data_IF_038730065192
#
_entry.id   IF_038730065192
#
_cell.length_a   1.000
_cell.length_b   1.000
_cell.length_c   1.000
_cell.angle_alpha   90.00
_cell.angle_beta   90.00
_cell.angle_gamma   90.00
#
_symmetry.space_group_name_H-M   'P 1'
#
loop_
_entity.id
_entity.type
_entity.pdbx_description
1 polymer ?
#
# COMPACT_ATOMS: atom_id res chain seq x y z
N UNK A 1 -17.75 -20.37 -2.33
CA UNK A 1 -17.08 -20.76 -1.04
C UNK A 1 -15.60 -21.60 -1.04
N UNK A 2 -15.58 -22.61 -1.42
CA UNK A 2 -14.77 -24.07 -1.43
C UNK A 2 -13.21 -23.10 -2.38
N UNK A 3 -13.64 -21.95 -3.33
CA UNK A 3 -12.20 -21.37 -4.08
C UNK A 3 -11.61 -20.48 -3.53
N UNK A 4 -12.72 -19.69 -1.88
CA UNK A 4 -11.85 -19.05 -1.54
C UNK A 4 -10.93 -19.64 -0.18
N UNK A 5 -11.32 -21.29 0.29
CA UNK A 5 -10.66 -21.74 1.30
C UNK A 5 -9.44 -22.00 0.55
N UNK A 6 -9.59 -22.63 -1.16
CA UNK A 6 -8.19 -22.66 -1.79
C UNK A 6 -7.53 -21.48 -1.66
N UNK A 7 -8.00 -20.92 -2.04
CA UNK A 7 -7.09 -19.09 -2.18
C UNK A 7 -6.18 -19.22 -0.74
N UNK A 8 -7.25 -19.29 0.94
CA UNK A 8 -6.56 -19.28 1.79
C UNK A 8 -5.21 -19.99 2.11
N UNK A 9 -5.17 -21.37 1.90
CA UNK A 9 -4.57 -22.65 1.67
C UNK A 9 -3.37 -22.59 0.94
N UNK A 10 -3.73 -21.82 0.01
CA UNK A 10 -2.51 -21.57 -1.02
C UNK A 10 -1.75 -20.25 -0.51
N UNK A 11 -2.11 -19.35 0.36
CA UNK A 11 -1.58 -17.99 0.82
C UNK A 11 -0.83 -18.47 2.17
N UNK A 12 -1.41 -19.49 2.89
CA UNK A 12 -0.98 -20.17 4.22
C UNK A 12 0.46 -20.69 3.49
N UNK A 13 0.57 -21.72 2.66
CA UNK A 13 1.95 -22.09 1.88
C UNK A 13 2.69 -21.18 1.47
N UNK A 14 2.35 -20.61 1.06
CA UNK A 14 2.78 -19.19 0.23
C UNK A 14 3.61 -18.33 1.26
N UNK A 15 3.36 -18.45 2.62
CA UNK A 15 3.60 -17.88 3.56
C UNK A 15 4.73 -18.60 4.14
N UNK A 16 4.82 -19.81 4.41
CA UNK A 16 5.22 -20.96 5.00
C UNK A 16 6.77 -21.04 4.24
N UNK A 17 6.63 -20.78 2.76
CA UNK A 17 7.88 -20.23 2.28
C UNK A 17 8.92 -19.70 2.28
N UNK A 18 7.96 -18.05 2.83
CA UNK A 18 8.47 -17.23 3.05
C UNK A 18 9.65 -17.38 4.43
N UNK A 19 8.91 -17.76 5.24
CA UNK A 19 9.08 -18.23 6.56
C UNK A 19 10.71 -19.18 6.10
N UNK A 20 10.55 -20.22 5.85
CA UNK A 20 11.59 -21.06 5.38
C UNK A 20 12.60 -20.39 4.46
N UNK A 21 12.71 -19.67 4.12
CA UNK A 21 13.55 -18.92 3.13
C UNK A 21 14.32 -18.01 4.18
N UNK A 22 13.35 -17.20 5.17
CA UNK A 22 14.42 -16.20 6.46
C UNK A 22 14.96 -16.88 7.56
N UNK A 23 14.54 -18.47 7.67
CA UNK A 23 15.05 -19.44 7.99
C UNK A 23 16.54 -19.97 8.01
N UNK A 24 16.09 -20.38 6.38
CA UNK A 24 17.50 -20.70 5.76
C UNK A 24 18.50 -19.80 5.58
N UNK A 25 18.17 -18.43 5.13
CA UNK A 25 19.30 -17.08 5.45
C UNK A 25 19.58 -16.66 6.77
N UNK A 26 19.21 -17.58 7.57
CA UNK A 26 19.82 -17.32 8.79
C UNK A 26 19.60 -15.72 9.27
N UNK A 27 18.47 -15.46 8.71
CA UNK A 27 17.38 -14.03 8.98
C UNK A 27 16.28 -13.33 10.33
N UNK A 28 15.72 -15.00 9.98
CA UNK A 28 14.39 -14.91 10.92
C UNK A 28 14.49 -14.56 12.31
N UNK A 29 14.98 -14.80 13.05
CA UNK A 29 15.93 -14.07 14.47
C UNK A 29 16.04 -12.32 14.69
N UNK A 30 15.74 -12.38 13.41
CA UNK A 30 16.47 -10.29 13.25
C UNK A 30 15.23 -9.70 12.24
N UNK A 31 13.96 -10.48 12.49
CA UNK A 31 12.73 -10.15 11.29
C UNK A 31 11.90 -10.00 12.01
N UNK A 32 10.95 -8.75 12.39
CA UNK A 32 10.22 -8.83 12.36
C UNK A 32 8.88 -9.29 11.39
N UNK A 33 8.04 -9.99 11.91
CA UNK A 33 7.10 -10.67 10.60
C UNK A 33 5.50 -10.52 11.18
N UNK A 34 4.79 -9.90 10.29
CA UNK A 34 3.30 -9.40 10.76
C UNK A 34 2.35 -9.77 9.83
N UNK A 35 1.68 -10.49 10.08
CA UNK A 35 0.30 -11.46 8.78
C UNK A 35 -1.10 -10.40 9.49
N UNK A 36 -1.61 -9.84 8.26
CA UNK A 36 -2.89 -9.40 8.49
C UNK A 36 -3.85 -9.14 6.99
N UNK A 37 -4.83 -9.25 6.97
CA UNK A 37 -5.60 -8.79 5.95
C UNK A 37 -5.88 -7.15 5.87
N UNK A 38 -5.76 -6.39 5.13
CA UNK A 38 -6.47 -5.14 4.48
C UNK A 38 -7.93 -4.81 5.16
N UNK A 39 -9.13 -5.61 4.95
CA UNK A 39 -10.13 -5.30 5.05
C UNK A 39 -10.78 -6.78 5.34
N UNK A 40 -11.80 -6.69 5.90
CA UNK A 40 -13.28 -8.59 5.76
C UNK A 40 -12.69 -8.90 4.26
N UNK A 41 -13.46 -10.19 4.94
CA UNK A 41 -14.13 -11.01 3.15
C UNK A 41 -14.61 -10.74 2.18
N UNK A 42 -14.30 -10.90 0.95
CA UNK A 42 -15.23 -10.29 0.03
C UNK A 42 -16.70 -10.85 -0.29
N UNK A 43 -16.94 -11.06 1.06
CA UNK A 43 -19.00 -11.44 0.86
C UNK A 43 -19.60 -10.40 1.09
N UNK A 44 -21.07 -10.16 0.60
CA UNK A 44 -21.95 -9.28 0.91
C UNK A 44 -21.84 -8.99 2.72
N UNK A 45 -22.16 -7.78 3.11
CA UNK A 45 -22.09 -6.92 4.48
C UNK A 45 -20.28 -7.17 4.72
N UNK A 46 -19.44 -7.85 4.24
CA UNK A 46 -18.32 -7.55 4.82
C UNK A 46 -17.06 -6.44 4.47
N UNK A 47 -16.37 -7.08 3.22
CA UNK A 47 -15.65 -5.70 2.28
C UNK A 47 -16.73 -4.83 2.05
N UNK A 48 -16.36 -3.81 2.15
CA UNK A 48 -16.51 -2.05 1.68
C UNK A 48 -18.00 -1.78 3.59
N UNK A 49 -17.83 -2.36 4.25
CA UNK A 49 -18.70 -2.51 5.41
C UNK A 49 -17.98 -1.87 6.70
N UNK A 50 -18.64 -1.26 7.39
CA UNK A 50 -18.07 -1.13 8.98
C UNK A 50 -18.58 -1.96 9.78
N UNK A 51 -18.75 -3.23 9.41
CA UNK A 51 -19.27 -4.20 10.54
C UNK A 51 -18.00 -4.81 10.84
N UNK A 52 -18.16 -5.77 11.84
CA UNK A 52 -17.10 -6.54 12.51
C UNK A 52 -16.86 -7.63 10.65
N UNK A 53 -17.42 -7.97 10.21
CA UNK A 53 -16.79 -9.03 9.34
C UNK A 53 -16.46 -8.17 7.83
N UNK A 54 -16.68 -6.53 8.23
CA UNK A 54 -15.74 -5.94 7.04
C UNK A 54 -14.44 -5.30 7.57
N UNK A 55 -14.25 -5.51 9.30
CA UNK A 55 -13.21 -4.52 9.51
C UNK A 55 -12.14 -5.13 11.19
N UNK A 56 -13.04 -6.23 11.03
CA UNK A 56 -11.89 -7.39 11.71
C UNK A 56 -10.98 -8.06 11.39
N UNK A 57 -9.70 -8.66 11.13
CA UNK A 57 -9.23 -8.91 10.31
C UNK A 57 -8.42 -9.92 11.12
N UNK A 58 -7.49 -10.53 10.53
CA UNK A 58 -6.37 -11.58 11.45
C UNK A 58 -5.60 -10.82 11.46
N UNK A 59 -4.91 -10.63 12.66
CA UNK A 59 -3.13 -10.07 13.17
C UNK A 59 -2.74 -10.88 13.71
N UNK A 60 -1.58 -11.63 13.12
CA UNK A 60 -0.26 -12.02 13.91
C UNK A 60 0.92 -11.46 13.69
N UNK A 61 1.56 -11.36 14.98
CA UNK A 61 2.55 -10.79 15.01
C UNK A 61 4.15 -11.85 15.52
N UNK A 62 5.12 -11.72 14.83
CA UNK A 62 5.95 -12.88 15.35
C UNK A 62 7.54 -12.03 15.44
N UNK A 63 8.24 -12.20 16.50
CA UNK A 63 9.52 -11.44 16.52
C UNK A 63 10.35 -12.72 17.50
N UNK A 64 10.58 -14.15 16.70
CA UNK A 64 11.64 -14.96 18.09
C UNK A 64 12.43 -14.69 18.77
N UNK A 65 13.16 -13.69 18.54
CA UNK A 65 14.61 -13.31 19.24
C UNK A 65 14.27 -12.00 20.46
N UNK A 66 12.93 -11.83 19.89
CA UNK A 66 12.37 -10.33 21.12
C UNK A 66 11.27 -10.58 21.48
N UNK A 67 10.18 -11.46 21.14
CA UNK A 67 8.87 -11.80 21.43
C UNK A 67 8.62 -13.15 21.97
N UNK A 68 8.21 -13.70 23.33
CA UNK A 68 8.09 -15.14 23.31
C UNK A 68 6.52 -15.06 22.96
N UNK A 69 6.30 -16.67 21.87
CA UNK A 69 5.26 -17.15 21.44
C UNK A 69 4.28 -17.79 21.93
N UNK A 70 3.11 -17.77 21.53
CA UNK A 70 2.23 -18.63 22.60
C UNK A 70 1.05 -17.62 22.72
N UNK A 71 1.51 -16.35 22.86
CA UNK A 71 0.64 -15.32 23.54
C UNK A 71 -0.83 -14.81 22.96
N UNK A 72 -1.91 -15.12 23.24
CA UNK A 72 -3.18 -14.11 22.52
C UNK A 72 -3.46 -13.01 23.31
N UNK A 73 -3.48 -11.90 22.44
CA UNK A 73 -3.58 -10.29 22.93
C UNK A 73 -5.49 -10.08 22.50
N UNK A 74 -6.53 -9.93 23.41
CA UNK A 74 -7.41 -9.31 22.88
C UNK A 74 -8.31 -7.85 23.59
N UNK A 75 -6.96 -7.38 23.52
CA UNK A 75 -6.72 -5.42 23.67
C UNK A 75 -7.50 -4.81 21.70
N UNK A 76 -8.55 -4.11 22.22
CA UNK A 76 -8.66 -3.65 21.04
C UNK A 76 -7.57 -2.74 20.11
N UNK A 77 -6.74 -3.47 19.25
CA UNK A 77 -5.97 -2.16 18.50
C UNK A 77 -6.44 -2.30 16.88
N UNK A 78 -6.04 -1.33 15.92
CA UNK A 78 -6.39 -0.43 14.84
C UNK A 78 -4.98 -0.58 14.06
N UNK A 79 -5.20 -0.44 12.32
CA UNK A 79 -3.53 0.23 11.97
C UNK A 79 -3.27 0.80 12.39
N UNK A 80 -4.04 2.32 12.81
CA UNK A 80 -3.20 3.24 13.04
C UNK A 80 -2.05 3.11 14.00
N UNK A 81 -2.32 1.75 15.05
CA UNK A 81 -0.97 1.29 16.06
C UNK A 81 0.06 1.02 15.73
N UNK A 82 -0.06 0.08 14.64
CA UNK A 82 1.23 -0.66 14.09
C UNK A 82 2.55 -0.13 13.92
N UNK A 83 2.62 1.60 12.97
CA UNK A 83 3.38 2.14 12.63
C UNK A 83 2.26 3.51 12.37
N UNK A 84 2.90 4.93 12.22
CA UNK A 84 2.57 6.30 11.72
C UNK A 84 2.60 5.85 10.64
N UNK A 85 0.92 5.79 10.05
CA UNK A 85 0.19 6.24 8.46
C UNK A 85 1.39 6.87 7.81
N UNK A 86 2.45 6.33 7.76
CA UNK A 86 3.36 6.84 6.08
C UNK A 86 2.60 6.88 4.96
N UNK A 87 1.18 7.15 5.04
CA UNK A 87 0.35 7.13 3.41
C UNK A 87 -0.67 5.82 3.28
N UNK A 88 -1.81 6.40 2.63
CA UNK A 88 -2.08 5.43 1.28
C UNK A 88 -3.77 6.36 0.80
N UNK A 89 -3.48 7.23 0.90
CA UNK A 89 -4.19 8.73 -0.10
C UNK A 89 -3.62 8.89 -1.49
N UNK A 90 -4.63 9.18 -2.60
CA UNK A 90 -4.35 9.29 -3.72
C UNK A 90 -5.92 9.97 -4.32
N UNK A 91 -4.86 11.30 -5.64
CA UNK A 91 -5.68 12.01 -6.48
C UNK A 91 -5.59 11.04 -7.57
N UNK A 92 -6.72 11.05 -8.48
CA UNK A 92 -6.09 10.25 -9.56
C UNK A 92 -6.77 11.72 -10.67
N UNK A 93 -5.85 12.26 -11.17
CA UNK A 93 -6.20 13.08 -12.26
C UNK A 93 -5.97 13.24 -13.39
N UNK A 94 -6.99 13.66 -14.11
CA UNK A 94 -7.29 13.84 -16.15
C UNK A 94 -6.02 14.76 -16.20
N UNK A 95 -4.90 14.28 -16.92
CA UNK A 95 -3.89 14.83 -17.61
C UNK A 95 -4.11 15.03 -18.83
N UNK A 96 -4.87 14.69 -19.83
CA UNK A 96 -4.91 14.42 -21.27
C UNK A 96 -4.73 16.25 -21.79
N UNK A 97 -4.84 17.23 -21.17
CA UNK A 97 -5.00 18.51 -21.53
C UNK A 97 -3.14 19.11 -21.61
N UNK A 98 -2.33 18.06 -21.43
CA UNK A 98 -0.64 18.61 -21.19
C UNK A 98 0.14 17.18 -21.41
N UNK A 99 -0.56 15.78 -22.04
CA UNK A 99 -0.09 14.88 -22.60
C UNK A 99 -0.56 13.80 -22.73
N UNK A 100 -0.22 12.85 -23.88
CA UNK A 100 -0.99 11.80 -24.01
C UNK A 100 -0.25 10.42 -23.67
N UNK A 101 1.19 10.87 -23.09
CA UNK A 101 1.86 10.12 -22.41
C UNK A 101 2.43 9.88 -20.71
N UNK A 102 1.37 9.76 -20.23
CA UNK A 102 1.18 9.59 -18.55
C UNK A 102 3.03 9.04 -18.36
N UNK A 103 3.38 8.32 -18.69
CA UNK A 103 4.65 7.85 -18.01
C UNK A 103 5.78 8.52 -18.38
N UNK A 104 5.84 9.09 -19.72
CA UNK A 104 6.72 10.34 -20.03
C UNK A 104 6.92 11.40 -19.18
N UNK A 105 5.56 11.75 -19.11
CA UNK A 105 5.32 13.21 -18.36
C UNK A 105 5.68 12.63 -16.61
N UNK A 106 5.38 11.44 -16.29
CA UNK A 106 5.72 11.64 -14.95
C UNK A 106 7.48 11.88 -14.93
N UNK A 107 8.04 10.93 -15.67
CA UNK A 107 9.47 10.94 -15.77
C UNK A 107 9.68 12.77 -16.00
N UNK A 108 9.18 13.39 -17.14
CA UNK A 108 9.67 14.84 -16.93
C UNK A 108 9.69 15.79 -15.65
N UNK A 109 8.48 15.57 -15.26
CA UNK A 109 8.65 15.91 -13.91
C UNK A 109 8.89 15.78 -12.79
N UNK A 110 9.70 14.33 -13.13
CA UNK A 110 10.15 13.94 -12.22
C UNK A 110 11.94 14.55 -12.05
N UNK A 111 12.35 14.68 -13.35
CA UNK A 111 13.79 15.22 -13.83
C UNK A 111 13.37 16.60 -13.78
N UNK A 112 12.44 17.44 -14.37
CA UNK A 112 12.71 18.86 -13.97
C UNK A 112 11.95 19.72 -12.76
N UNK A 113 11.44 18.86 -12.30
CA UNK A 113 10.71 19.55 -11.27
C UNK A 113 11.10 19.16 -10.09
N UNK A 114 11.47 18.01 -9.69
CA UNK A 114 12.27 17.44 -8.47
C UNK A 114 11.39 16.38 -8.08
N UNK A 115 9.86 16.50 -8.74
CA UNK A 115 8.49 15.74 -7.96
C UNK A 115 8.39 14.53 -8.98
N UNK A 116 8.38 13.32 -7.41
CA UNK A 116 7.93 11.93 -7.87
C UNK A 116 6.51 11.99 -7.94
N UNK A 117 5.89 11.28 -9.31
CA UNK A 117 4.30 11.10 -9.48
C UNK A 117 4.24 9.82 -10.45
N UNK A 118 3.30 9.39 -9.89
CA UNK A 118 2.85 8.33 -10.83
C UNK A 118 2.09 7.87 -12.04
N UNK A 119 2.34 7.46 -12.91
CA UNK A 119 1.48 7.32 -14.13
C UNK A 119 0.05 6.60 -13.80
N UNK A 120 -0.73 7.09 -14.05
CA UNK A 120 -2.07 6.29 -14.23
C UNK A 120 -1.69 4.85 -15.03
N UNK A 121 -1.40 4.50 -15.92
CA UNK A 121 -1.01 2.99 -16.11
C UNK A 121 -1.33 1.81 -15.76
N UNK A 122 -0.80 1.66 -14.48
CA UNK A 122 -0.21 1.00 -13.00
C UNK A 122 -2.05 0.45 -12.76
N UNK A 123 -3.03 1.56 -12.88
CA UNK A 123 -4.19 1.20 -12.55
C UNK A 123 -5.22 0.81 -13.31
N UNK A 124 -5.18 2.26 -14.76
CA UNK A 124 -5.90 1.51 -15.77
C UNK A 124 -5.55 1.52 -16.97
N UNK A 125 -5.16 0.13 -17.46
CA UNK A 125 -4.78 0.09 -18.81
C UNK A 125 -5.13 0.69 -19.99
N UNK A 126 -6.48 0.63 -19.98
CA UNK A 126 -7.06 1.81 -20.94
C UNK A 126 -7.51 3.22 -21.29
N UNK A 127 -7.21 3.74 -19.86
CA UNK A 127 -7.08 5.28 -19.90
C UNK A 127 -5.58 5.75 -19.17
N UNK A 128 -5.51 5.16 -18.47
CA UNK A 128 -3.98 5.50 -17.48
C UNK A 128 -2.87 6.38 -18.32
N UNK A 129 -3.00 6.06 -19.68
CA UNK A 129 -1.83 7.25 -20.42
C UNK A 129 -2.06 8.61 -20.13
N UNK A 130 -3.37 8.94 -19.71
CA UNK A 130 -3.69 10.10 -19.92
C UNK A 130 -3.90 10.94 -18.19
N UNK A 131 -3.38 9.87 -17.61
CA UNK A 131 -3.72 10.29 -16.14
C UNK A 131 -2.37 10.05 -14.65
N UNK A 132 -2.32 10.86 -14.20
CA UNK A 132 -1.49 10.11 -13.20
C UNK A 132 -2.34 10.55 -11.63
N UNK A 133 -1.41 9.85 -11.04
CA UNK A 133 -1.71 9.73 -9.13
C UNK A 133 -0.64 10.48 -8.28
N UNK A 134 -1.32 11.56 -8.14
CA UNK A 134 -0.67 12.01 -6.75
C UNK A 134 -0.69 11.52 -5.61
N UNK A 135 0.14 11.60 -4.82
CA UNK A 135 0.06 11.08 -3.32
C UNK A 135 0.00 12.29 -2.33
N UNK A 136 -1.04 12.15 -1.43
CA UNK A 136 -0.40 13.15 -0.34
C UNK A 136 -0.37 12.40 0.53
N UNK A 137 0.58 11.43 1.05
CA UNK A 137 0.87 10.54 2.46
C UNK A 137 2.41 11.09 2.97
N UNK A 138 2.62 12.36 2.77
CA UNK A 138 3.67 12.96 3.03
C UNK A 138 3.36 14.18 4.55
N UNK A 139 4.04 14.73 4.98
CA UNK A 139 3.39 16.29 5.46
C UNK A 139 3.27 17.33 4.74
N UNK A 140 2.46 18.24 5.46
CA UNK A 140 1.69 19.30 4.76
C UNK A 140 2.84 20.42 3.77
N UNK A 141 4.28 20.27 4.82
CA UNK A 141 5.39 20.56 4.31
C UNK A 141 5.60 20.13 3.28
N UNK A 142 5.89 18.97 2.90
CA UNK A 142 6.45 18.56 1.74
C UNK A 142 5.50 18.67 0.29
N UNK A 143 4.08 18.44 1.17
CA UNK A 143 3.41 18.85 0.02
C UNK A 143 3.10 19.89 -0.78
N UNK A 144 2.87 21.40 -0.04
CA UNK A 144 3.14 22.51 -0.30
C UNK A 144 4.69 22.41 -0.74
N UNK A 145 5.58 22.22 -0.97
CA UNK A 145 6.79 22.80 -1.58
C UNK A 145 6.72 21.70 -3.10
N UNK A 146 6.13 20.25 -3.16
CA UNK A 146 5.75 19.76 -4.28
C UNK A 146 4.76 20.32 -4.95
N UNK A 147 4.10 20.71 -4.84
CA UNK A 147 2.77 21.64 -5.33
C UNK A 147 3.61 22.74 -6.29
N UNK A 148 4.40 23.52 -5.23
CA UNK A 148 5.47 24.66 -5.37
C UNK A 148 5.63 24.54 -6.68
N UNK A 149 6.69 23.27 -6.53
CA UNK A 149 7.62 22.74 -7.82
C UNK A 149 6.87 22.86 -9.11
N UNK A 150 5.65 21.55 -8.97
CA UNK A 150 5.20 21.21 -10.15
C UNK A 150 4.33 22.48 -10.64
N UNK A 151 4.01 23.46 -9.85
CA UNK A 151 3.62 25.36 -10.24
C UNK A 151 4.46 25.54 -10.92
N UNK A 152 5.94 25.94 -10.99
CA UNK A 152 6.85 26.84 -10.82
C UNK A 152 6.81 25.68 -12.70
N UNK A 153 7.32 24.34 -12.61
CA UNK A 153 7.61 23.62 -13.85
C UNK A 153 6.26 23.66 -14.56
N UNK A 154 4.87 23.62 -14.74
CA UNK A 154 3.81 23.87 -15.55
C UNK A 154 4.12 25.51 -16.12
N UNK A 155 4.59 26.23 -15.28
CA UNK A 155 4.61 27.55 -15.52
C UNK A 155 5.70 27.89 -16.92
N UNK A 156 7.13 27.02 -16.68
CA UNK A 156 8.24 27.31 -17.52
C UNK A 156 8.11 25.98 -18.91
N UNK A 157 7.02 25.31 -18.37
CA UNK A 157 6.63 24.62 -20.45
C UNK A 157 5.56 24.85 -21.04
#
# INVERSE_FOLDING_TARGET
ILDYYFEVQRFDREIGRRIALLEKAGKLDNTLVIMTGDNGMPFPRAKCNLYDSGCRVPFVVSWPSQVKGGRVVEDFISFTDIAPTDGAFYVYADVSRFTDDSRAFAAEILDKAGVAVTPGLDFDPARGHKTLRFSYARSTSDMEEGIARLKAFMAER
#
